data_IF_092468614294
#
_entry.id   IF_092468614294
#
_cell.length_a   1.000
_cell.length_b   1.000
_cell.length_c   1.000
_cell.angle_alpha   90.00
_cell.angle_beta   90.00
_cell.angle_gamma   90.00
#
_symmetry.space_group_name_H-M   'P 1'
#
loop_
_entity.id
_entity.type
_entity.pdbx_description
1 polymer ?
#
# COMPACT_ATOMS: atom_id res chain seq x y z
N UNK A 1 -4.42 -7.76 -4.21
CA UNK A 1 -5.65 -8.46 -3.55
C UNK A 1 -6.92 -7.40 -2.65
N UNK A 2 -6.11 -6.98 -1.35
CA UNK A 2 -6.30 -6.11 -0.63
C UNK A 2 -6.61 -4.86 -0.80
N UNK A 3 -5.74 -4.45 -2.13
CA UNK A 3 -5.94 -2.92 -2.84
C UNK A 3 -7.12 -2.98 -3.94
N UNK A 4 -7.49 -4.44 -4.64
CA UNK A 4 -8.50 -4.37 -4.87
C UNK A 4 -9.97 -4.68 -4.24
N UNK A 5 -9.91 -5.18 -3.17
CA UNK A 5 -10.81 -5.17 -2.48
C UNK A 5 -11.38 -4.09 -1.84
N UNK A 6 -10.64 -3.43 -1.53
CA UNK A 6 -11.11 -1.71 -1.44
C UNK A 6 -11.96 -1.41 -2.21
N UNK A 7 -11.44 -1.23 -3.60
CA UNK A 7 -11.46 -0.63 -4.96
C UNK A 7 -12.96 -0.98 -5.39
N UNK A 8 -13.21 -2.43 -5.40
CA UNK A 8 -14.38 -3.10 -5.72
C UNK A 8 -15.63 -2.53 -4.41
N UNK A 9 -15.05 -2.73 -3.42
CA UNK A 9 -16.14 -2.16 -2.48
C UNK A 9 -16.81 -1.02 -2.16
N UNK A 10 -15.95 0.09 -2.31
CA UNK A 10 -15.88 1.62 -3.03
C UNK A 10 -17.09 1.50 -3.89
N UNK A 11 -16.61 0.82 -5.27
CA UNK A 11 -17.03 1.46 -6.42
C UNK A 11 -18.69 0.94 -6.72
N UNK A 12 -18.83 -0.63 -6.13
CA UNK A 12 -19.90 -1.30 -5.92
C UNK A 12 -20.65 0.03 -5.13
N UNK A 13 -20.69 0.20 -3.92
CA UNK A 13 -21.46 0.90 -3.25
C UNK A 13 -21.69 2.74 -4.41
N UNK A 14 -20.60 2.82 -4.47
CA UNK A 14 -21.10 4.17 -4.91
C UNK A 14 -22.02 3.82 -6.56
N UNK A 15 -21.56 2.89 -7.21
CA UNK A 15 -22.57 2.38 -8.47
C UNK A 15 -23.55 2.27 -8.06
N UNK A 16 -24.04 1.39 -7.45
CA UNK A 16 -25.17 0.42 -7.25
C UNK A 16 -25.62 0.84 -6.28
N UNK A 17 -25.56 1.61 -5.17
CA UNK A 17 -26.40 2.50 -3.82
C UNK A 17 -26.38 3.57 -3.81
N UNK A 18 -25.72 4.31 -5.20
CA UNK A 18 -25.90 5.31 -5.57
C UNK A 18 -24.70 6.15 -3.76
N UNK A 19 -24.01 5.41 -3.22
CA UNK A 19 -23.55 6.62 -1.93
C UNK A 19 -22.59 7.50 -1.74
N UNK A 20 -22.17 8.11 -1.51
CA UNK A 20 -21.25 9.10 -1.36
C UNK A 20 -20.09 8.71 -1.28
N UNK A 21 -19.08 9.04 -2.47
CA UNK A 21 -17.70 8.71 -2.40
C UNK A 21 -17.03 9.10 -0.86
N UNK A 22 -16.97 9.74 -0.15
CA UNK A 22 -16.85 9.50 1.09
C UNK A 22 -16.76 8.48 2.53
N UNK A 23 -18.70 8.29 1.87
CA UNK A 23 -18.91 7.02 2.78
C UNK A 23 -18.32 5.77 2.43
N UNK A 24 -18.31 5.72 0.93
CA UNK A 24 -17.50 4.64 0.05
C UNK A 24 -15.93 4.51 1.06
N UNK A 25 -15.49 5.45 1.05
CA UNK A 25 -13.69 5.76 1.45
C UNK A 25 -13.73 4.83 2.69
N UNK A 26 -14.71 5.09 4.08
CA UNK A 26 -15.25 4.94 5.11
C UNK A 26 -15.18 2.92 4.86
N UNK A 27 -15.93 2.93 4.21
CA UNK A 27 -16.76 0.92 3.71
C UNK A 27 -15.60 0.53 3.32
N UNK A 28 -14.09 1.06 2.55
CA UNK A 28 -13.18 0.40 2.30
C UNK A 28 -12.42 0.64 3.49
N UNK A 29 -12.01 1.37 4.18
CA UNK A 29 -11.14 1.26 5.42
C UNK A 29 -11.66 -0.10 6.29
N UNK A 30 -13.05 -0.19 6.48
CA UNK A 30 -13.75 -1.15 7.02
C UNK A 30 -13.71 -2.32 6.73
N UNK A 31 -13.58 -2.46 5.28
CA UNK A 31 -13.43 -3.69 4.77
C UNK A 31 -11.59 -4.34 4.85
N UNK A 32 -11.10 -3.38 4.58
CA UNK A 32 -9.42 -3.34 4.97
C UNK A 32 -8.95 -4.09 6.23
N UNK A 33 -10.09 -3.51 7.25
CA UNK A 33 -9.61 -3.98 8.57
C UNK A 33 -10.32 -5.46 9.00
N UNK A 34 -11.48 -5.26 8.25
CA UNK A 34 -12.03 -6.76 8.44
C UNK A 34 -10.66 -7.82 7.56
N UNK A 35 -10.47 -7.74 6.49
CA UNK A 35 -10.00 -8.69 5.55
C UNK A 35 -7.97 -8.74 7.00
N UNK A 36 -7.73 -7.94 6.95
CA UNK A 36 -6.76 -7.67 7.89
C UNK A 36 -6.86 -8.40 9.07
N UNK A 37 -7.94 -8.36 10.29
CA UNK A 37 -8.29 -9.15 11.63
C UNK A 37 -7.99 -11.12 10.25
N UNK A 38 -9.31 -11.15 9.49
CA UNK A 38 -8.99 -12.58 9.03
C UNK A 38 -7.64 -13.12 8.11
N UNK A 39 -7.00 -12.37 7.38
CA UNK A 39 -5.54 -12.52 7.12
C UNK A 39 -4.53 -12.50 8.56
N UNK A 40 -4.42 -11.43 9.12
CA UNK A 40 -3.44 -11.60 10.20
C UNK A 40 -3.24 -12.94 11.41
N UNK A 41 -4.76 -13.62 11.41
CA UNK A 41 -5.01 -14.93 12.08
C UNK A 41 -4.41 -15.91 11.62
N UNK A 42 -4.08 -16.17 10.57
CA UNK A 42 -3.05 -16.92 9.49
C UNK A 42 -2.14 -17.05 9.54
N UNK A 43 -1.47 -15.75 9.77
CA UNK A 43 -0.41 -14.98 9.68
C UNK A 43 0.32 -15.13 11.36
N UNK A 44 -0.37 -15.48 12.36
CA UNK A 44 0.59 -16.20 13.59
C UNK A 44 0.78 -17.90 13.05
N UNK A 45 0.64 -18.78 12.28
CA UNK A 45 0.85 -20.10 12.37
C UNK A 45 2.04 -19.77 11.11
N UNK A 46 2.13 -18.98 9.99
CA UNK A 46 2.89 -18.93 9.03
C UNK A 46 4.11 -18.07 9.07
N UNK A 47 5.03 -18.26 9.05
CA UNK A 47 6.42 -16.95 8.86
C UNK A 47 7.60 -16.71 7.92
N UNK A 48 7.79 -15.79 7.09
CA UNK A 48 8.93 -16.07 6.00
C UNK A 48 7.88 -15.89 4.75
N UNK A 49 8.34 -16.86 4.09
CA UNK A 49 7.77 -16.99 2.62
C UNK A 49 6.84 -18.13 2.61
N UNK A 50 6.46 -18.83 3.45
CA UNK A 50 5.18 -19.67 3.56
C UNK A 50 4.05 -18.23 3.99
N UNK A 51 4.32 -17.45 4.74
CA UNK A 51 3.70 -16.27 4.78
C UNK A 51 3.45 -15.40 3.03
N UNK A 52 4.39 -15.31 2.58
CA UNK A 52 4.42 -14.48 1.33
C UNK A 52 3.69 -14.86 0.42
N UNK A 53 3.88 -16.48 0.56
CA UNK A 53 2.91 -17.33 -0.20
C UNK A 53 1.54 -17.41 -0.68
N UNK A 54 1.22 -17.26 1.39
CA UNK A 54 -0.42 -17.29 1.66
C UNK A 54 -1.42 -16.01 1.35
N UNK A 55 -0.23 -14.66 1.28
CA UNK A 55 -0.67 -13.75 0.76
C UNK A 55 -1.33 -13.87 -0.68
N UNK A 56 -0.29 -13.85 -1.48
CA UNK A 56 -0.04 -14.37 -2.93
C UNK A 56 -1.66 -15.02 -3.54
N UNK A 57 -1.25 -16.35 -3.05
CA UNK A 57 -2.53 -16.60 -2.84
C UNK A 57 -3.60 -16.35 -2.30
N UNK A 58 -3.95 -15.66 -1.53
CA UNK A 58 -4.98 -14.71 -1.13
C UNK A 58 -5.51 -13.56 -2.31
N UNK A 59 -4.59 -13.20 -2.72
CA UNK A 59 -4.69 -12.25 -3.71
C UNK A 59 -5.35 -12.70 -5.02
N UNK A 60 -5.01 -14.16 -5.25
CA UNK A 60 -5.01 -14.47 -6.74
C UNK A 60 -6.49 -15.49 -6.49
N UNK A 61 -6.85 -15.79 -5.50
CA UNK A 61 -8.60 -15.89 -4.90
C UNK A 61 -9.22 -14.29 -5.14
N UNK A 62 -9.11 -13.57 -4.40
CA UNK A 62 -9.53 -12.19 -4.85
C UNK A 62 -9.74 -11.91 -6.04
N UNK A 63 -8.58 -11.88 -7.02
CA UNK A 63 -8.66 -11.61 -8.78
C UNK A 63 -9.81 -12.49 -9.50
N UNK A 64 -10.22 -13.96 -9.06
CA UNK A 64 -10.41 -15.00 -9.32
C UNK A 64 -11.75 -14.85 -9.25
N UNK A 65 -12.09 -14.31 -7.94
CA UNK A 65 -13.78 -14.57 -7.53
C UNK A 65 -14.26 -12.54 -7.83
N UNK A 66 -13.17 -11.69 -8.01
CA UNK A 66 -13.66 -10.61 -8.99
C UNK A 66 -14.38 -11.02 -10.09
N UNK A 67 -13.65 -11.75 -10.89
CA UNK A 67 -13.46 -12.28 -12.49
C UNK A 67 -14.73 -13.23 -12.07
N UNK A 68 -15.32 -14.31 -11.56
CA UNK A 68 -16.07 -14.40 -11.68
C UNK A 68 -17.69 -14.49 -11.06
N UNK A 69 -17.64 -13.31 -10.08
CA UNK A 69 -18.63 -12.91 -9.53
C UNK A 69 -19.50 -11.77 -11.00
N UNK A 70 -20.25 -11.90 -11.92
CA UNK A 70 -19.98 -11.28 -12.80
C UNK A 70 -21.19 -10.38 -12.50
N UNK A 71 -22.73 -10.64 -11.86
CA UNK A 71 -23.38 -9.65 -11.58
C UNK A 71 -23.18 -8.78 -10.48
N UNK A 72 -22.54 -9.25 -9.66
CA UNK A 72 -21.94 -8.12 -8.85
C UNK A 72 -20.69 -7.28 -9.36
N UNK A 73 -19.56 -7.78 -9.85
CA UNK A 73 -18.76 -6.79 -9.91
C UNK A 73 -18.22 -6.57 -11.54
N UNK A 74 -19.06 -7.08 -12.55
CA UNK A 74 -18.92 -6.96 -14.25
C UNK A 74 -18.26 -8.05 -14.50
N UNK A 75 -17.80 -8.48 -13.91
CA UNK A 75 -16.69 -9.82 -13.79
C UNK A 75 -15.29 -9.45 -14.62
N UNK A 76 -14.93 -9.96 -16.23
CA UNK A 76 -13.90 -9.75 -16.38
C UNK A 76 -13.76 -8.23 -17.13
N UNK A 77 -15.05 -7.74 -17.51
CA UNK A 77 -15.34 -6.49 -18.05
C UNK A 77 -14.91 -5.02 -16.86
N UNK A 78 -15.40 -5.51 -15.34
CA UNK A 78 -14.71 -4.55 -14.36
C UNK A 78 -16.14 -3.33 -14.03
N UNK A 79 -15.65 -3.00 -13.53
CA UNK A 79 -17.12 -1.66 -12.83
C UNK A 79 -16.21 -0.50 -13.57
N UNK A 80 -17.66 0.24 -14.60
CA UNK A 80 -17.29 1.05 -14.80
C UNK A 80 -18.04 2.47 -14.02
N UNK A 81 -18.01 3.73 -14.85
CA UNK A 81 -19.18 4.64 -14.16
C UNK A 81 -18.79 5.14 -13.06
N UNK A 82 -18.02 5.19 -11.94
CA UNK A 82 -16.94 5.39 -10.30
C UNK A 82 -17.09 6.91 -10.29
N UNK A 83 -18.27 7.34 -9.45
CA UNK A 83 -18.17 8.75 -9.72
C UNK A 83 -17.49 9.55 -8.89
N UNK A 84 -16.61 10.71 -9.56
CA UNK A 84 -15.60 11.27 -8.83
C UNK A 84 -15.70 11.77 -7.25
N UNK A 85 -15.27 11.78 -6.18
CA UNK A 85 -15.26 12.88 -4.92
C UNK A 85 -15.67 14.04 -5.30
N UNK A 86 -16.92 14.34 -4.93
CA UNK A 86 -17.41 15.63 -4.69
C UNK A 86 -17.50 16.18 -3.53
N UNK A 87 -16.78 17.99 -3.02
CA UNK A 87 -16.91 18.64 -2.15
C UNK A 87 -17.70 19.52 -2.27
N UNK A 88 -18.69 19.74 -1.06
CA UNK A 88 -19.74 20.67 -1.29
C UNK A 88 -21.06 20.73 -2.55
N UNK A 89 -20.87 19.02 -2.95
CA UNK A 89 -21.65 19.45 -3.77
C UNK A 89 -21.10 19.87 -5.20
N UNK A 90 -19.67 19.92 -5.53
CA UNK A 90 -19.31 20.53 -6.58
C UNK A 90 -18.43 18.99 -6.80
N UNK A 91 -18.45 18.63 -7.48
CA UNK A 91 -17.94 17.35 -8.38
C UNK A 91 -16.82 17.49 -9.32
N UNK A 92 -15.54 16.81 -8.33
CA UNK A 92 -14.12 17.11 -8.99
C UNK A 92 -14.17 16.26 -10.53
N UNK A 93 -14.01 17.28 -11.57
CA UNK A 93 -13.53 16.96 -13.07
C UNK A 93 -11.95 17.15 -13.48
N UNK A 94 -11.91 18.03 -12.57
CA UNK A 94 -10.28 18.91 -12.92
C UNK A 94 -9.13 17.92 -12.59
N UNK A 95 -8.39 17.84 -13.22
CA UNK A 95 -6.73 16.65 -12.51
C UNK A 95 -6.01 17.68 -12.07
N UNK A 96 -6.43 19.06 -11.99
CA UNK A 96 -5.41 19.67 -10.26
C UNK A 96 -6.61 19.57 -9.31
N UNK A 97 -7.89 19.32 -9.22
CA UNK A 97 -8.49 19.28 -8.35
C UNK A 97 -8.43 18.22 -7.60
N UNK A 98 -8.24 17.07 -8.24
CA UNK A 98 -7.85 15.56 -8.25
C UNK A 98 -6.42 15.45 -7.03
N UNK A 99 -5.76 15.73 -7.58
CA UNK A 99 -4.30 16.22 -7.47
C UNK A 99 -3.82 16.85 -6.41
N UNK A 100 -4.62 17.74 -5.46
CA UNK A 100 -4.60 18.58 -4.36
C UNK A 100 -5.58 17.54 -3.35
N UNK A 101 -6.70 17.43 -3.34
CA UNK A 101 -7.37 16.21 -2.68
C UNK A 101 -6.37 15.20 -2.62
N UNK A 102 -5.95 14.03 -3.38
CA UNK A 102 -4.92 13.40 -3.42
C UNK A 102 -4.11 13.53 -2.49
N UNK A 103 -3.15 14.70 -2.66
CA UNK A 103 -1.60 15.41 -2.08
C UNK A 103 -2.35 15.05 -0.64
N UNK A 104 -3.33 16.11 -0.14
CA UNK A 104 -3.95 16.19 0.96
C UNK A 104 -4.13 14.86 1.94
N UNK A 105 -5.07 14.14 1.13
CA UNK A 105 -5.31 12.73 1.98
C UNK A 105 -4.05 11.91 2.72
N UNK A 106 -3.03 12.11 1.18
CA UNK A 106 -1.67 11.82 1.49
C UNK A 106 -0.46 11.83 2.75
N UNK A 107 -1.01 13.36 2.33
CA UNK A 107 -0.31 13.62 3.98
C UNK A 107 -0.77 13.58 5.11
N UNK A 108 -2.13 13.46 5.05
CA UNK A 108 -2.57 13.14 6.24
C UNK A 108 -2.27 11.75 6.97
N UNK A 109 -2.57 10.32 5.58
CA UNK A 109 -2.25 9.31 5.90
C UNK A 109 -0.80 8.64 6.26
N UNK A 110 0.14 9.90 5.74
CA UNK A 110 1.51 9.61 5.63
C UNK A 110 1.74 10.50 7.46
N UNK A 111 1.28 11.53 7.89
CA UNK A 111 1.54 11.69 9.26
C UNK A 111 0.61 11.01 10.36
N UNK A 112 -0.67 10.03 9.50
CA UNK A 112 -0.75 9.27 10.56
C UNK A 112 -0.13 8.28 10.84
N UNK A 113 0.26 7.37 9.60
CA UNK A 113 1.22 6.41 9.97
C UNK A 113 2.80 6.59 10.60
N UNK A 114 3.26 7.75 10.36
CA UNK A 114 4.12 8.46 11.13
C UNK A 114 4.62 8.51 12.74
N UNK A 115 2.95 8.82 12.98
CA UNK A 115 2.91 9.09 14.61
C UNK A 115 2.45 7.06 15.03
N UNK A 116 1.93 6.78 14.37
CA UNK A 116 1.83 5.28 14.92
C UNK A 116 3.18 4.89 15.27
N UNK A 117 4.15 4.56 14.15
CA UNK A 117 5.21 4.08 14.00
C UNK A 117 6.57 4.61 15.07
N UNK A 118 5.83 6.01 15.90
CA UNK A 118 6.73 6.77 16.70
C UNK A 118 5.70 6.35 18.03
N UNK A 119 5.22 5.81 17.92
CA UNK A 119 3.83 5.84 19.30
C UNK A 119 4.55 4.45 20.11
N UNK A 120 3.83 4.17 21.18
CA UNK A 120 4.23 3.09 21.94
C UNK A 120 3.77 1.74 21.20
N UNK A 121 2.66 1.56 20.39
CA UNK A 121 2.39 0.34 19.28
C UNK A 121 3.55 0.50 18.23
N UNK A 122 4.54 1.22 17.56
CA UNK A 122 5.35 0.92 17.20
C UNK A 122 6.82 0.80 17.31
N UNK A 123 6.53 0.65 18.80
CA UNK A 123 8.34 0.35 19.58
C UNK A 123 7.52 -1.12 19.39
N UNK A 124 6.82 -1.72 20.16
CA UNK A 124 5.87 -2.83 20.11
C UNK A 124 5.76 -3.62 18.57
N UNK A 125 5.93 -3.09 17.74
CA UNK A 125 5.97 -3.81 16.31
C UNK A 125 7.55 -3.96 16.16
N UNK A 126 8.31 -2.96 16.52
CA UNK A 126 9.71 -3.31 16.12
C UNK A 126 10.32 -4.19 16.92
N UNK A 127 9.88 -4.31 18.76
CA UNK A 127 10.11 -5.35 19.59
C UNK A 127 9.72 -6.92 19.18
N UNK A 128 8.64 -6.83 18.27
CA UNK A 128 8.44 -8.35 17.95
C UNK A 128 9.01 -8.50 16.57
N UNK A 129 9.66 -7.46 15.77
CA UNK A 129 10.28 -8.21 14.81
C UNK A 129 11.69 -8.48 15.02
N UNK A 130 12.46 -7.86 16.41
CA UNK A 130 13.40 -7.74 16.46
C UNK A 130 13.87 -9.49 17.33
N UNK A 131 13.24 -9.24 18.67
CA UNK A 131 12.74 -10.65 19.24
C UNK A 131 11.42 -11.11 20.23
N UNK A 132 11.02 -12.08 19.18
CA UNK A 132 9.65 -12.27 19.42
C UNK A 132 9.81 -12.54 20.86
N UNK A 133 10.29 -13.55 21.31
CA UNK A 133 10.66 -14.53 22.47
C UNK A 133 10.77 -13.67 23.84
N UNK A 134 11.71 -12.59 23.82
CA UNK A 134 11.54 -11.76 24.43
C UNK A 134 10.31 -11.00 24.71
N UNK A 135 9.52 -10.69 23.87
CA UNK A 135 8.51 -9.74 24.18
C UNK A 135 7.12 -10.69 24.90
N UNK A 136 7.41 -11.80 24.87
CA UNK A 136 6.17 -12.78 25.41
C UNK A 136 6.73 -13.14 26.75
N UNK A 137 7.94 -13.19 26.45
CA UNK A 137 8.38 -13.23 28.41
C UNK A 137 7.96 -11.94 28.96
N UNK A 138 8.06 -10.83 28.17
CA UNK A 138 7.50 -9.91 29.08
C UNK A 138 6.05 -9.65 29.15
N UNK A 139 4.94 -10.53 28.88
CA UNK A 139 3.41 -10.50 28.73
C UNK A 139 3.02 -9.81 28.14
N UNK A 140 3.52 -9.44 26.46
CA UNK A 140 3.01 -8.75 25.74
C UNK A 140 2.39 -10.09 24.46
N UNK A 141 1.56 -9.62 24.03
CA UNK A 141 0.39 -11.00 22.83
C UNK A 141 1.56 -10.88 21.75
N UNK A 142 2.30 -11.49 21.75
CA UNK A 142 2.68 -11.15 19.87
C UNK A 142 1.49 -11.29 18.87
N UNK A 143 0.28 -12.18 19.02
CA UNK A 143 -0.59 -12.59 18.27
C UNK A 143 -1.54 -11.28 18.56
N UNK A 144 -1.58 -10.52 19.18
CA UNK A 144 -2.28 -8.98 18.81
C UNK A 144 -1.61 -8.08 18.53
N UNK A 145 0.08 -7.97 18.40
CA UNK A 145 0.58 -7.00 17.80
C UNK A 145 0.53 -6.78 16.46
N UNK A 146 0.58 -8.74 15.85
CA UNK A 146 0.80 -8.79 14.67
C UNK A 146 -0.63 -8.41 14.09
N UNK A 147 -1.64 -8.83 14.00
CA UNK A 147 -3.09 -9.21 13.98
C UNK A 147 -3.24 -7.38 13.77
N UNK A 148 -3.15 -6.24 14.71
CA UNK A 148 -2.95 -5.14 14.44
C UNK A 148 -2.15 -4.67 13.76
N UNK A 149 -0.93 -4.84 13.50
CA UNK A 149 -0.14 -4.32 12.09
C UNK A 149 -0.81 -4.90 11.21
N UNK A 150 -1.29 -6.29 10.80
CA UNK A 150 -1.97 -6.49 9.54
C UNK A 150 -2.91 -5.68 9.45
N UNK A 151 -3.88 -5.28 10.15
CA UNK A 151 -5.23 -4.41 10.17
C UNK A 151 -4.67 -3.18 9.65
N UNK A 152 -3.42 -2.27 10.14
CA UNK A 152 -3.25 -1.09 10.17
C UNK A 152 -2.97 -1.29 8.40
N UNK A 153 -1.97 -2.52 7.67
CA UNK A 153 -1.52 -1.98 7.11
C UNK A 153 -2.54 -2.43 5.75
N UNK A 154 -3.91 -3.34 5.84
CA UNK A 154 -4.68 -3.50 5.18
C UNK A 154 -5.50 -2.76 4.80
N UNK A 155 -5.88 -1.60 6.41
CA UNK A 155 -7.27 -0.49 5.72
C UNK A 155 -6.11 0.77 5.43
N UNK A 156 -5.09 0.84 5.31
CA UNK A 156 -3.99 1.71 4.27
C UNK A 156 -4.19 1.33 2.98
N UNK A 157 -3.98 0.40 2.53
CA UNK A 157 -4.22 -0.75 1.41
C UNK A 157 -5.54 -0.42 0.71
N UNK A 158 -6.31 -0.83 1.47
CA UNK A 158 -8.17 -0.28 0.93
C UNK A 158 -8.34 0.73 0.97
N UNK A 159 -7.80 1.73 1.71
CA UNK A 159 -8.13 2.97 1.23
C UNK A 159 -7.98 3.89 0.07
N UNK A 160 -6.34 3.45 0.01
CA UNK A 160 -5.64 3.70 -1.48
C UNK A 160 -6.15 2.84 -2.09
N UNK A 161 -7.02 1.96 -2.48
CA UNK A 161 -7.61 1.37 -3.36
C UNK A 161 -8.89 2.05 -3.59
N UNK A 162 -10.10 2.36 -3.03
CA UNK A 162 -10.96 3.28 -3.24
C UNK A 162 -10.47 4.45 -3.72
N UNK A 163 -9.42 5.02 -2.95
CA UNK A 163 -8.84 6.61 -3.60
C UNK A 163 -9.05 5.93 -5.38
N UNK A 164 -8.08 5.16 -5.52
CA UNK A 164 -7.52 4.96 -7.15
C UNK A 164 -8.64 4.77 -8.24
N UNK A 165 -9.85 3.66 -7.22
CA UNK A 165 -11.09 3.42 -7.81
C UNK A 165 -11.52 4.64 -8.62
N UNK A 166 -11.90 5.93 -7.48
CA UNK A 166 -12.85 7.23 -7.70
C UNK A 166 -11.86 8.32 -8.54
N UNK A 167 -11.01 8.03 -8.55
CA UNK A 167 -9.95 9.08 -9.99
C UNK A 167 -9.58 8.34 -11.20
N UNK A 168 -9.74 6.68 -11.36
CA UNK A 168 -9.40 6.29 -12.77
C UNK A 168 -11.49 6.47 -13.59
N UNK A 169 -12.53 6.31 -12.51
CA UNK A 169 -13.77 6.18 -12.76
C UNK A 169 -13.76 4.35 -13.17
N UNK A 170 -12.66 3.48 -13.42
CA UNK A 170 -12.94 2.26 -14.03
C UNK A 170 -11.77 1.37 -12.94
N UNK A 171 -12.59 0.46 -13.26
CA UNK A 171 -11.70 -0.85 -12.33
C UNK A 171 -11.96 -2.24 -12.72
N UNK A 172 -10.81 -2.68 -13.15
CA UNK A 172 -11.42 -4.37 -13.74
C UNK A 172 -10.19 -5.27 -12.99
N UNK A 173 -10.64 -6.86 -12.71
CA UNK A 173 -9.66 -7.85 -12.16
C UNK A 173 -8.23 -7.35 -12.40
N UNK A 174 -8.17 -7.48 -14.30
CA UNK A 174 -6.79 -8.23 -14.60
C UNK A 174 -5.87 -6.47 -14.22
N UNK A 175 -6.23 -5.82 -13.87
CA UNK A 175 -5.32 -4.68 -13.40
C UNK A 175 -4.64 -5.36 -11.87
N UNK A 176 -5.21 -5.81 -11.20
CA UNK A 176 -4.71 -6.18 -9.84
C UNK A 176 -4.19 -7.46 -9.94
N UNK A 177 -2.96 -7.50 -10.77
CA UNK A 177 -2.14 -8.54 -10.93
C UNK A 177 -0.95 -9.14 -10.09
N UNK A 178 0.10 -9.54 -9.88
CA UNK A 178 1.25 -9.91 -9.11
C UNK A 178 2.40 -8.72 -9.66
N UNK A 179 2.62 -8.29 -10.89
CA UNK A 179 3.30 -7.46 -11.24
C UNK A 179 3.12 -6.11 -10.34
N UNK A 180 1.80 -5.54 -10.36
CA UNK A 180 1.48 -4.51 -9.02
C UNK A 180 1.87 -4.95 -7.96
N UNK A 181 1.96 -5.61 -7.09
CA UNK A 181 1.80 -5.99 -5.50
C UNK A 181 3.63 -6.01 -5.74
N UNK A 182 4.58 -6.52 -6.80
CA UNK A 182 5.90 -6.38 -7.24
C UNK A 182 6.67 -5.07 -7.17
N UNK A 183 5.86 -4.13 -7.72
CA UNK A 183 6.67 -3.09 -7.90
C UNK A 183 6.20 -2.30 -6.61
N UNK A 184 5.21 -2.16 -5.80
CA UNK A 184 5.02 -1.80 -4.30
C UNK A 184 6.36 -2.45 -3.52
N UNK A 185 6.65 -4.02 -3.31
CA UNK A 185 7.89 -4.22 -2.51
C UNK A 185 9.26 -3.97 -3.68
N UNK A 186 9.48 -3.96 -4.55
CA UNK A 186 10.22 -2.63 -5.54
C UNK A 186 10.53 -1.44 -4.49
N UNK A 187 9.56 -0.59 -4.67
CA UNK A 187 9.56 0.73 -3.79
C UNK A 187 9.61 0.52 -2.68
N UNK A 188 9.37 -0.20 -1.77
CA UNK A 188 9.86 -0.91 -0.20
C UNK A 188 10.98 -1.01 -0.23
N UNK A 189 11.69 -1.68 -1.15
CA UNK A 189 12.97 -2.28 -0.69
C UNK A 189 14.14 -1.04 -0.88
N UNK A 190 13.89 -0.40 -1.71
CA UNK A 190 14.41 0.96 -2.75
C UNK A 190 14.38 2.02 -1.19
N UNK A 191 13.06 2.22 -1.07
CA UNK A 191 13.25 3.28 0.03
C UNK A 191 13.68 2.80 1.21
N UNK A 192 13.93 1.73 1.70
CA UNK A 192 14.40 1.30 2.69
C UNK A 192 13.19 0.55 3.76
N UNK A 193 13.39 -1.00 4.28
CA UNK A 193 12.28 -1.28 5.21
C UNK A 193 12.52 -0.36 6.58
N UNK A 194 10.98 0.14 7.28
CA UNK A 194 10.90 0.19 8.38
C UNK A 194 11.26 2.24 8.54
N UNK A 195 11.59 2.34 7.26
CA UNK A 195 11.32 4.36 7.33
C UNK A 195 10.51 4.40 6.72
N UNK A 196 9.78 5.60 7.27
CA UNK A 196 8.53 6.22 6.62
C UNK A 196 8.99 7.20 5.52
N UNK A 197 9.86 8.04 5.81
CA UNK A 197 10.62 9.00 4.60
C UNK A 197 11.29 8.42 3.43
N UNK A 198 11.70 7.08 3.90
CA UNK A 198 12.80 6.13 3.02
C UNK A 198 11.58 5.68 1.81
N UNK A 199 10.51 5.35 2.00
CA UNK A 199 9.36 4.49 1.77
C UNK A 199 8.85 5.39 0.51
N UNK A 200 8.60 7.06 1.00
CA UNK A 200 7.84 7.93 0.27
C UNK A 200 8.90 8.21 -0.54
N UNK A 201 10.37 8.41 -0.66
CA UNK A 201 11.19 8.49 -1.30
C UNK A 201 11.59 7.47 -2.62
N UNK A 202 11.15 6.49 -2.50
CA UNK A 202 11.35 4.97 -2.84
C UNK A 202 9.91 4.95 -4.00
N UNK A 203 9.27 5.23 -3.21
CA UNK A 203 7.90 5.57 -3.71
C UNK A 203 7.71 6.56 -5.40
N UNK A 204 8.35 7.54 -4.96
CA UNK A 204 8.39 8.48 -5.89
C UNK A 204 9.67 8.03 -7.14
N UNK A 205 10.89 7.79 -6.75
CA UNK A 205 11.76 6.64 -7.47
C UNK A 205 10.93 5.89 -8.59
N UNK A 206 10.53 5.10 -7.85
CA UNK A 206 9.97 3.91 -8.42
C UNK A 206 8.79 3.97 -9.89
N UNK A 207 8.13 5.43 -9.21
CA UNK A 207 6.86 6.26 -10.46
C UNK A 207 7.96 7.10 -10.97
N UNK A 208 8.28 7.82 -11.02
CA UNK A 208 9.15 9.07 -11.61
C UNK A 208 10.16 8.56 -12.73
N UNK A 209 11.22 7.49 -12.27
CA UNK A 209 11.94 6.92 -13.24
C UNK A 209 11.21 5.90 -14.46
N UNK A 210 10.64 5.24 -14.38
CA UNK A 210 10.03 4.74 -15.76
C UNK A 210 9.38 5.80 -16.34
N UNK A 211 8.73 6.90 -16.32
CA UNK A 211 7.84 7.71 -16.92
C UNK A 211 9.07 8.90 -17.54
N UNK A 212 10.26 8.66 -17.18
CA UNK A 212 11.78 9.77 -17.76
C UNK A 212 12.30 8.46 -19.10
N UNK A 213 12.19 7.28 -18.49
CA UNK A 213 12.97 6.20 -19.61
C UNK A 213 11.38 6.31 -20.30
N UNK A 214 10.34 6.33 -20.49
CA UNK A 214 9.72 5.99 -21.32
C UNK A 214 9.87 6.54 -22.96
N UNK A 215 10.47 7.18 -23.43
CA UNK A 215 10.81 7.72 -24.82
C UNK A 215 12.20 6.37 -25.39
N UNK A 216 12.47 5.72 -24.69
CA UNK A 216 13.04 4.40 -24.67
C UNK A 216 12.22 2.83 -25.41
N UNK A 217 10.67 3.69 -25.66
CA UNK A 217 9.86 2.48 -25.42
C UNK A 217 10.04 1.16 -25.62
N UNK A 218 10.68 0.24 -26.45
CA UNK A 218 10.47 -1.07 -26.51
C UNK A 218 11.70 -1.87 -25.25
N UNK A 219 12.71 -0.45 -25.02
CA UNK A 219 14.00 -1.12 -23.81
C UNK A 219 13.55 -0.75 -22.76
N UNK A 220 12.32 0.30 -22.24
CA UNK A 220 12.17 0.94 -21.00
C UNK A 220 12.47 -0.25 -19.87
N UNK A 221 11.35 -1.38 -20.07
CA UNK A 221 11.10 -2.36 -18.59
C UNK A 221 12.82 -3.07 -18.40
N UNK A 222 13.32 -3.08 -19.68
CA UNK A 222 15.06 -3.76 -19.42
C UNK A 222 16.00 -2.86 -18.55
N UNK A 223 15.64 -1.47 -18.81
CA UNK A 223 16.74 -0.51 -18.38
C UNK A 223 16.07 -0.43 -16.81
N UNK A 224 14.92 -0.16 -16.69
CA UNK A 224 14.28 -0.15 -15.51
C UNK A 224 14.71 -1.64 -14.53
N UNK A 225 14.61 -2.45 -14.79
CA UNK A 225 14.93 -4.00 -14.25
C UNK A 225 16.65 -3.88 -13.60
N UNK A 226 17.28 -3.05 -14.80
CA UNK A 226 18.60 -3.04 -14.55
C UNK A 226 18.46 -2.33 -13.00
N UNK A 227 18.20 -0.94 -13.55
CA UNK A 227 18.54 0.18 -12.49
C UNK A 227 17.81 -0.53 -11.17
N UNK A 228 16.86 -0.99 -10.97
CA UNK A 228 15.80 -1.69 -9.98
C UNK A 228 16.83 -3.15 -9.60
N UNK A 229 17.49 -3.39 -10.40
CA UNK A 229 18.71 -4.55 -9.51
C UNK A 229 19.85 -3.95 -8.93
N UNK A 230 20.48 -2.62 -10.04
CA UNK A 230 21.71 -2.15 -9.34
C UNK A 230 21.43 -1.50 -7.93
N UNK A 231 19.88 -0.69 -7.84
CA UNK A 231 20.10 0.09 -6.25
C UNK A 231 19.73 -1.55 -5.06
N UNK A 232 19.05 -2.73 -5.53
CA UNK A 232 19.14 -3.60 -4.78
C UNK A 232 20.24 -3.98 -3.71
N UNK A 233 21.40 -4.18 -5.04
CA UNK A 233 22.80 -4.62 -4.90
C UNK A 233 23.91 -3.39 -4.20
N UNK A 234 23.82 -2.21 -4.29
CA UNK A 234 24.08 -1.12 -3.68
C UNK A 234 23.39 -0.43 -2.59
N UNK A 235 22.67 -0.61 -2.80
CA UNK A 235 21.59 -0.24 -1.85
C UNK A 235 20.84 -1.04 -0.59
N UNK A 236 21.56 -2.02 0.06
CA UNK A 236 20.73 -3.30 0.79
C UNK A 236 19.82 -2.32 1.82
N UNK A 237 20.07 -1.50 2.44
CA UNK A 237 19.32 -1.07 3.39
C UNK A 237 18.87 0.38 2.86
N UNK A 238 18.59 0.63 1.56
CA UNK A 238 17.48 1.87 1.17
C UNK A 238 18.25 3.13 0.85
N UNK A 239 17.99 4.10 0.15
CA UNK A 239 17.71 5.44 0.05
C UNK A 239 18.15 6.20 1.45
N UNK A 240 17.51 5.64 2.38
CA UNK A 240 17.17 6.49 4.24
C UNK A 240 19.29 5.64 4.59
N UNK A 241 19.86 5.02 4.16
CA UNK A 241 21.17 4.88 4.44
C UNK A 241 22.29 6.13 3.93
N UNK A 242 21.80 6.44 2.95
CA UNK A 242 22.82 8.12 2.60
C UNK A 242 22.05 9.14 3.21
N UNK A 243 21.21 9.46 3.92
CA UNK A 243 20.45 10.16 4.61
C UNK A 243 21.45 10.18 5.94
N UNK A 244 21.25 9.10 6.47
CA UNK A 244 22.37 8.61 7.87
C UNK A 244 23.54 8.87 8.28
N UNK A 245 23.78 8.46 6.76
CA UNK A 245 25.54 8.46 6.83
C UNK A 245 26.01 10.18 6.77
N UNK A 246 25.15 11.54 6.19
CA UNK A 246 25.40 12.68 6.48
C UNK A 246 25.30 13.22 7.49
N UNK A 247 24.61 12.75 8.07
CA UNK A 247 24.08 13.42 9.73
C UNK A 247 25.23 12.72 10.88
N UNK A 248 25.68 12.03 10.56
CA UNK A 248 27.28 11.45 11.05
C UNK A 248 28.27 11.97 11.30
N UNK A 249 28.91 12.23 9.93
CA UNK A 249 29.58 13.05 9.58
C UNK A 249 29.64 14.43 10.00
N UNK A 250 28.44 15.31 9.92
CA UNK A 250 28.94 16.34 10.60
C UNK A 250 28.78 17.06 11.53
N UNK A 251 28.61 15.66 13.03
CA UNK A 251 28.83 15.84 14.35
C UNK A 251 30.14 15.31 15.16
N UNK A 252 31.31 14.96 14.11
CA UNK A 252 32.59 14.47 14.15
C UNK A 252 33.79 15.49 14.11
N UNK A 253 33.39 16.89 13.27
CA UNK A 253 33.86 17.91 13.17
C UNK A 253 33.60 19.39 14.14
N UNK A 254 33.13 19.51 14.81
CA UNK A 254 33.01 20.30 16.57
C UNK A 254 32.54 19.84 17.71
N UNK A 255 33.94 18.89 17.75
CA UNK A 255 34.55 18.25 18.96
C UNK A 255 36.40 18.69 19.07
#
# INVERSE_FOLDING_TARGET
GIFSMGAYTSSLLATKLGANPWICLIAAAVMGLLIGVGLGYPSLRVSGVYLALTTVGFSEIVRILMTNLTELTGGALGVMGIPAFSIFGHSLTSNREFYYLYLIIAVLLIFNAYRIVNSKWGRAFLAVKDNPDAVEAGGVSIAKIKIMAFALATVYTAVAGSLYAHYIGFINPSAYNLEFSINYVVMLVIGGIGSVPGNICGAILVTIVPEFLRFMENYYWLVFSIITLLFVIFLPNGIITLFKRRGKKGGEANG
#
